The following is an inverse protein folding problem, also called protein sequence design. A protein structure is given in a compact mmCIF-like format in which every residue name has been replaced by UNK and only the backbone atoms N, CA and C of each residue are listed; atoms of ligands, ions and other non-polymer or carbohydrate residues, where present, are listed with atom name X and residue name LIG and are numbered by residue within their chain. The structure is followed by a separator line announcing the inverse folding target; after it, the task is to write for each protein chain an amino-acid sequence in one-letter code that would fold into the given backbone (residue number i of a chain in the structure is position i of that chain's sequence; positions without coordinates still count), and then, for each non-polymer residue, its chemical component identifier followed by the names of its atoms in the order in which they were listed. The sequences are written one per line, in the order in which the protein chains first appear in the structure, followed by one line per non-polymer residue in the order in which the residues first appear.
data_IF_511139779195
#
_entry.id   IF_511139779195
#
_cell.length_a   1.000
_cell.length_b   1.000
_cell.length_c   1.000
_cell.angle_alpha   90.00
_cell.angle_beta   90.00
_cell.angle_gamma   90.00
#
_symmetry.space_group_name_H-M   'P 1'
#
loop_
_entity.id
_entity.type
_entity.pdbx_description
1 polymer ?
#
# COMPACT_ATOMS: atom_id res chain seq x y z
N UNK A 1 41.18 5.57 16.39
CA UNK A 1 39.97 5.21 16.99
C UNK A 1 39.69 3.69 16.42
N UNK A 2 39.46 2.85 17.50
CA UNK A 2 38.90 1.77 16.74
C UNK A 2 37.27 1.50 16.67
N UNK A 3 36.36 1.68 15.83
CA UNK A 3 35.08 1.41 16.15
C UNK A 3 34.81 0.26 16.75
N UNK A 4 34.29 0.05 17.60
CA UNK A 4 33.59 -1.34 18.19
C UNK A 4 32.38 -1.49 18.07
N UNK A 5 32.55 -2.53 17.00
CA UNK A 5 30.87 -3.15 16.69
C UNK A 5 30.50 -3.70 17.93
N UNK A 6 29.41 -3.41 19.09
CA UNK A 6 28.76 -3.69 19.79
C UNK A 6 27.53 -4.99 19.36
N UNK A 7 27.64 -6.06 19.31
CA UNK A 7 26.95 -6.72 18.91
C UNK A 7 25.40 -7.19 19.55
N UNK A 8 25.21 -5.56 20.38
CA UNK A 8 23.70 -5.26 21.18
C UNK A 8 22.30 -5.26 19.67
N UNK A 9 21.35 -6.08 20.05
CA UNK A 9 20.18 -6.23 19.28
C UNK A 9 19.99 -4.70 19.17
N UNK A 10 20.14 -3.68 18.16
CA UNK A 10 19.90 -2.35 18.36
C UNK A 10 18.14 -1.77 17.64
N UNK A 11 17.17 -2.63 18.93
CA UNK A 11 15.42 -2.61 18.11
C UNK A 11 15.40 -0.95 17.96
N UNK A 12 15.02 -0.91 16.70
CA UNK A 12 14.61 0.68 16.75
C UNK A 12 12.93 0.48 16.17
N UNK A 13 11.76 1.54 16.94
CA UNK A 13 10.95 1.68 15.81
C UNK A 13 11.25 2.52 14.81
N UNK A 14 10.46 2.02 13.84
CA UNK A 14 10.31 2.74 12.68
C UNK A 14 8.81 2.46 12.18
N UNK A 15 8.46 3.70 10.96
CA UNK A 15 7.61 3.03 10.23
C UNK A 15 7.76 2.68 8.46
N UNK A 16 7.02 1.71 8.16
CA UNK A 16 7.25 1.24 7.20
C UNK A 16 5.69 1.09 5.70
N UNK A 17 6.01 1.37 4.51
CA UNK A 17 4.97 1.48 4.17
C UNK A 17 5.37 0.31 3.24
N UNK A 18 3.90 -0.75 2.91
CA UNK A 18 4.01 -1.95 1.84
C UNK A 18 2.68 -1.45 1.09
N UNK A 19 3.27 -1.79 -0.74
CA UNK A 19 2.54 -2.04 -1.62
C UNK A 19 2.13 -3.53 -1.51
N UNK A 20 1.01 -3.98 -1.86
CA UNK A 20 0.62 -5.52 -2.34
C UNK A 20 1.04 -5.44 -3.76
N UNK A 21 0.81 -6.31 -4.31
CA UNK A 21 0.93 -7.01 -5.67
C UNK A 21 -0.16 -6.37 -6.60
N UNK A 22 0.06 -6.03 -7.46
CA UNK A 22 -1.23 -5.72 -8.28
C UNK A 22 -1.05 -5.02 -9.46
N UNK A 23 -1.83 -4.99 -10.46
CA UNK A 23 -1.70 -3.68 -11.83
C UNK A 23 -2.20 -3.04 -11.65
N UNK A 24 -1.37 -2.32 -12.29
CA UNK A 24 -1.62 -0.78 -12.85
C UNK A 24 -1.40 -0.49 -14.14
N UNK A 25 -2.78 0.70 -14.57
CA UNK A 25 -2.62 1.57 -15.88
C UNK A 25 -1.57 2.27 -15.83
N UNK A 26 -0.48 2.59 -16.71
CA UNK A 26 0.92 3.42 -16.43
C UNK A 26 0.53 3.86 -18.00
N UNK A 27 0.67 5.33 -18.07
CA UNK A 27 0.55 5.22 -19.70
C UNK A 27 0.75 4.78 -20.84
N UNK A 28 -1.24 4.23 -20.61
CA UNK A 28 -1.42 3.47 -22.07
C UNK A 28 -1.28 1.74 -21.87
N UNK A 29 -0.43 1.65 -20.53
CA UNK A 29 0.36 -0.16 -20.37
C UNK A 29 -0.47 -0.46 -19.27
N UNK A 30 -0.64 -1.68 -18.66
CA UNK A 30 -1.17 -2.46 -17.84
C UNK A 30 0.24 -3.57 -17.21
N UNK A 31 0.86 -2.83 -16.52
CA UNK A 31 2.16 -2.97 -15.82
C UNK A 31 1.91 -3.61 -14.21
N UNK A 32 2.35 -4.78 -14.14
CA UNK A 32 2.32 -5.57 -13.03
C UNK A 32 3.32 -4.99 -11.61
N UNK A 33 2.80 -4.54 -10.81
CA UNK A 33 3.64 -4.21 -9.56
C UNK A 33 4.14 -5.32 -8.52
N UNK A 34 4.69 -5.94 -8.47
CA UNK A 34 5.37 -7.00 -7.29
C UNK A 34 5.22 -6.23 -5.65
N UNK A 35 4.87 -6.94 -5.17
CA UNK A 35 5.01 -6.44 -3.36
C UNK A 35 6.61 -5.74 -3.55
N UNK A 36 6.12 -4.48 -2.74
CA UNK A 36 7.53 -3.65 -2.33
C UNK A 36 7.31 -3.41 -0.73
N UNK A 37 8.34 -2.89 -0.09
CA UNK A 37 8.14 -2.47 1.19
C UNK A 37 9.45 -1.19 0.92
N UNK A 38 8.75 -0.12 1.81
CA UNK A 38 9.79 0.71 2.00
C UNK A 38 9.71 1.24 3.86
N UNK A 39 10.97 1.54 3.87
CA UNK A 39 10.79 2.40 5.13
C UNK A 39 11.02 3.49 5.27
N UNK A 40 10.35 4.34 5.87
CA UNK A 40 9.95 5.68 6.03
C UNK A 40 10.84 6.26 6.93
N UNK A 41 11.12 5.78 8.53
CA UNK A 41 11.68 6.29 9.27
C UNK A 41 11.87 5.35 10.34
N UNK A 42 13.55 5.61 10.22
CA UNK A 42 13.79 4.08 10.90
C UNK A 42 13.48 4.41 13.13
N UNK A 43 13.66 5.69 13.42
CA UNK A 43 13.94 6.32 14.70
C UNK A 43 12.68 6.67 15.24
N UNK A 44 11.56 6.96 14.51
CA UNK A 44 10.27 7.77 14.61
C UNK A 44 8.97 7.04 14.39
N UNK A 45 7.87 7.26 15.26
CA UNK A 45 6.44 6.92 14.43
C UNK A 45 5.79 8.04 14.02
N UNK A 46 6.49 9.29 13.57
CA UNK A 46 5.51 9.84 13.45
C UNK A 46 6.41 10.64 11.66
N UNK A 47 5.89 9.66 10.68
CA UNK A 47 6.70 10.03 9.34
C UNK A 47 5.43 11.06 8.14
N UNK A 48 6.26 12.32 7.77
CA UNK A 48 5.82 12.77 6.93
C UNK A 48 6.36 12.90 5.56
N UNK A 49 5.43 11.98 4.69
CA UNK A 49 5.96 11.41 3.51
C UNK A 49 5.13 11.75 2.42
N UNK A 50 5.61 11.84 0.93
CA UNK A 50 4.28 11.28 -0.11
C UNK A 50 5.11 9.73 -0.49
N UNK A 51 4.16 8.83 -0.37
CA UNK A 51 4.92 7.37 -0.72
C UNK A 51 3.80 7.33 -1.94
N UNK A 52 4.60 6.92 -2.83
CA UNK A 52 3.72 6.25 -4.42
C UNK A 52 4.92 5.61 -5.24
N UNK A 53 4.46 5.18 -6.67
CA UNK A 53 5.64 4.87 -7.87
C UNK A 53 5.67 5.53 -8.34
N UNK A 54 7.29 5.39 -8.42
CA UNK A 54 8.24 6.19 -9.18
C UNK A 54 8.15 5.00 -10.99
N UNK A 55 8.12 5.85 -11.65
CA UNK A 55 8.04 5.26 -13.05
C UNK A 55 9.34 5.45 -13.50
N UNK A 56 9.52 4.51 -13.90
CA UNK A 56 10.92 4.13 -14.92
C UNK A 56 10.49 3.66 -16.07
N UNK A 57 11.23 4.27 -17.59
CA UNK A 57 10.91 3.75 -19.06
C UNK A 57 12.59 3.61 -19.21
N UNK A 58 12.50 2.19 -20.28
CA UNK A 58 13.85 2.06 -20.87
C UNK A 58 13.23 1.08 -21.92
N UNK A 59 14.33 0.98 -22.70
CA UNK A 59 14.42 0.30 -24.20
C UNK A 59 15.93 -0.77 -23.28
N UNK A 60 15.25 -2.05 -23.57
CA UNK A 60 16.49 -3.23 -23.12
C UNK A 60 16.41 -4.27 -24.49
N UNK A 61 17.73 -4.04 -24.70
CA UNK A 61 18.77 -4.33 -25.62
C UNK A 61 19.63 -5.90 -25.59
N UNK A 62 19.76 -6.58 -26.82
CA UNK A 62 20.62 -7.96 -26.53
C UNK A 62 21.88 -7.66 -25.48
N UNK A 63 22.24 -6.59 -25.79
CA UNK A 63 23.86 -6.21 -25.10
C UNK A 63 23.20 -6.28 -23.52
N UNK A 64 21.89 -5.73 -22.80
CA UNK A 64 21.62 -5.85 -21.74
C UNK A 64 20.98 -7.29 -21.25
N UNK A 65 20.64 -7.59 -21.98
CA UNK A 65 19.66 -9.07 -21.90
C UNK A 65 20.03 -9.86 -22.83
N UNK A 66 20.88 -10.93 -22.41
CA UNK A 66 21.38 -12.04 -22.76
C UNK A 66 20.10 -13.19 -23.96
N UNK A 67 19.07 -12.98 -23.06
CA UNK A 67 18.13 -13.73 -23.94
C UNK A 67 17.29 -13.64 -24.55
N UNK A 68 17.47 -12.00 -25.11
CA UNK A 68 16.76 -11.62 -26.62
C UNK A 68 17.87 -11.76 -27.40
N UNK A 69 18.81 -12.29 -27.48
CA UNK A 69 19.44 -13.08 -28.53
C UNK A 69 18.74 -13.99 -29.59
N UNK A 70 18.72 -14.26 -30.35
CA UNK A 70 19.00 -16.00 -31.13
C UNK A 70 18.96 -16.83 -30.42
N UNK A 71 18.50 -17.69 -30.48
CA UNK A 71 18.59 -18.96 -29.70
C UNK A 71 18.16 -20.07 -30.75
N UNK A 72 18.29 -19.87 -32.35
CA UNK A 72 18.39 -20.45 -33.17
C UNK A 72 19.68 -21.85 -33.68
N UNK A 73 19.53 -22.48 -32.79
CA UNK A 73 20.94 -23.74 -32.60
C UNK A 73 21.42 -24.59 -33.64
N UNK A 74 22.79 -23.91 -34.12
CA UNK A 74 23.17 -24.76 -35.44
C UNK A 74 22.90 -24.03 -36.86
N UNK A 75 22.20 -22.72 -36.62
CA UNK A 75 22.12 -21.76 -37.56
C UNK A 75 23.37 -21.10 -37.34
N UNK A 76 23.65 -20.03 -38.70
CA UNK A 76 24.45 -18.94 -38.77
C UNK A 76 24.00 -17.47 -38.76
N UNK A 77 22.52 -17.78 -37.49
CA UNK A 77 22.23 -16.54 -36.99
C UNK A 77 21.99 -16.87 -35.36
N UNK A 78 22.99 -17.73 -34.95
CA UNK A 78 22.72 -18.23 -33.26
C UNK A 78 23.65 -16.90 -32.54
N UNK A 79 22.64 -16.53 -31.49
CA UNK A 79 22.97 -15.07 -30.77
C UNK A 79 23.27 -14.02 -31.54
N UNK A 80 22.75 -14.29 -32.73
CA UNK A 80 22.08 -12.69 -33.10
C UNK A 80 21.90 -11.54 -32.72
N UNK A 81 21.54 -10.72 -32.44
CA UNK A 81 21.21 -9.69 -31.50
C UNK A 81 19.69 -9.68 -32.25
N UNK A 82 18.66 -9.81 -30.99
CA UNK A 82 17.38 -9.68 -31.16
C UNK A 82 16.67 -8.48 -31.42
N UNK A 83 15.04 -8.34 -31.24
CA UNK A 83 14.29 -7.40 -30.90
C UNK A 83 14.43 -7.03 -29.74
N UNK A 84 14.86 -5.36 -29.35
CA UNK A 84 14.79 -4.32 -28.59
C UNK A 84 13.57 -4.70 -27.93
N UNK A 85 13.29 -4.73 -26.24
CA UNK A 85 11.97 -4.05 -25.11
C UNK A 85 12.07 -3.14 -25.18
N UNK A 86 10.61 -2.71 -24.70
CA UNK A 86 9.86 -1.84 -24.10
C UNK A 86 9.61 -2.02 -22.72
N UNK A 87 10.59 -1.37 -21.74
CA UNK A 87 10.41 -1.83 -20.33
C UNK A 87 9.64 -1.07 -19.26
N UNK A 88 8.71 -1.02 -18.95
CA UNK A 88 8.35 -0.23 -17.74
C UNK A 88 8.35 -0.61 -16.21
N UNK A 89 9.06 0.19 -15.15
CA UNK A 89 8.97 -0.38 -14.10
C UNK A 89 8.67 0.74 -13.01
N UNK A 90 7.70 0.13 -11.83
CA UNK A 90 7.10 1.03 -11.09
C UNK A 90 7.73 0.65 -9.81
N UNK A 91 8.23 1.37 -9.36
CA UNK A 91 9.19 1.13 -7.72
C UNK A 91 8.31 2.08 -6.94
N UNK A 92 8.47 1.48 -5.85
CA UNK A 92 7.83 2.00 -4.65
C UNK A 92 8.86 3.12 -3.82
N UNK A 93 8.18 4.13 -3.85
CA UNK A 93 9.26 5.37 -3.42
C UNK A 93 8.90 6.24 -2.44
N UNK A 94 9.20 6.70 -1.20
CA UNK A 94 8.98 7.94 -0.49
C UNK A 94 9.46 9.21 -1.01
N UNK A 95 9.16 10.12 -0.92
CA UNK A 95 9.44 11.76 -1.61
C UNK A 95 8.92 12.89 -0.67
N UNK A 96 9.54 13.83 0.04
CA UNK A 96 8.96 15.14 1.04
C UNK A 96 7.59 15.49 0.44
N UNK A 97 6.68 16.10 1.25
CA UNK A 97 5.70 16.44 1.53
C UNK A 97 5.44 17.58 0.17
N UNK A 98 6.51 18.39 0.09
CA UNK A 98 6.59 20.02 -0.80
C UNK A 98 7.17 20.02 -2.21
N UNK A 99 7.65 18.44 -2.68
CA UNK A 99 8.46 18.16 -4.08
C UNK A 99 6.81 17.91 -5.22
N UNK A 100 5.90 18.57 -5.54
CA UNK A 100 5.05 18.55 -6.29
C UNK A 100 5.46 18.31 -7.69
N UNK A 101 6.86 18.27 -7.98
CA UNK A 101 7.39 18.58 -9.31
C UNK A 101 7.51 17.68 -10.09
N UNK A 102 7.50 16.42 -10.07
CA UNK A 102 8.02 15.05 -10.66
C UNK A 102 6.87 14.67 -11.16
N UNK A 103 7.02 14.79 -12.79
CA UNK A 103 6.12 14.27 -13.56
C UNK A 103 5.78 12.39 -13.68
N UNK A 104 6.78 11.58 -12.89
CA UNK A 104 7.10 10.40 -13.67
C UNK A 104 6.61 9.75 -11.35
N UNK A 105 5.88 10.77 -11.00
CA UNK A 105 5.69 10.10 -9.23
C UNK A 105 4.51 9.88 -9.53
N UNK A 106 3.76 8.77 -9.06
CA UNK A 106 2.06 8.45 -8.81
C UNK A 106 2.16 8.65 -7.38
N UNK A 107 1.67 9.51 -6.48
CA UNK A 107 1.36 9.38 -5.55
C UNK A 107 0.42 8.74 -5.13
N UNK A 108 0.84 7.64 -3.95
CA UNK A 108 -0.49 6.63 -3.35
C UNK A 108 -0.93 6.99 -2.19
N UNK A 109 -0.05 7.64 -1.23
CA UNK A 109 -0.14 7.80 -0.12
C UNK A 109 0.64 8.94 0.42
N UNK A 110 -0.41 10.21 0.96
CA UNK A 110 0.25 11.05 1.98
C UNK A 110 0.05 11.35 3.19
N UNK A 111 1.40 11.40 3.91
CA UNK A 111 1.17 11.37 5.22
C UNK A 111 1.94 12.47 5.99
N UNK A 112 1.45 13.06 7.19
CA UNK A 112 1.62 14.18 7.66
C UNK A 112 1.56 14.02 9.23
N UNK A 113 2.85 13.70 9.95
CA UNK A 113 2.84 13.72 10.83
C UNK A 113 1.76 11.77 11.68
N UNK A 114 2.13 11.20 10.62
CA UNK A 114 1.80 9.84 10.60
C UNK A 114 -0.18 9.77 10.41
N UNK A 115 -0.23 11.18 10.10
CA UNK A 115 -1.99 11.46 9.88
C UNK A 115 -2.25 10.90 8.32
N UNK A 116 -3.12 10.24 8.23
CA UNK A 116 -3.53 10.00 6.48
C UNK A 116 -3.93 10.98 5.99
N UNK A 117 -2.92 12.00 5.09
CA UNK A 117 -4.15 13.36 4.32
C UNK A 117 -4.55 12.83 3.18
N UNK A 118 -3.52 11.96 2.25
CA UNK A 118 -4.59 11.21 1.37
C UNK A 118 -3.94 10.00 0.96
N UNK A 119 -5.18 9.65 1.05
CA UNK A 119 -4.91 7.95 -0.06
C UNK A 119 -5.83 7.62 -1.16
N UNK A 120 -5.13 7.05 -2.31
CA UNK A 120 -5.43 6.82 -3.65
C UNK A 120 -6.05 5.79 -3.33
N UNK A 121 -7.85 5.93 -3.20
CA UNK A 121 -8.53 4.96 -3.94
C UNK A 121 -9.02 4.23 -5.40
N UNK A 122 -9.26 2.91 -5.08
CA UNK A 122 -9.65 2.25 -6.46
C UNK A 122 -10.36 3.39 -7.52
N UNK A 123 -9.87 4.14 -8.06
CA UNK A 123 -9.73 4.52 -9.35
C UNK A 123 -10.47 4.64 -9.88
N UNK A 124 -11.98 4.32 -10.87
CA UNK A 124 -12.59 4.82 -12.09
C UNK A 124 -14.11 5.22 -11.34
N UNK A 125 -14.50 3.50 -10.76
CA UNK A 125 -15.32 3.48 -9.83
C UNK A 125 -16.18 4.65 -8.90
N UNK A 126 -15.24 5.09 -8.29
CA UNK A 126 -14.87 5.94 -6.67
C UNK A 126 -15.64 6.84 -6.93
N UNK A 127 -14.90 7.76 -8.08
CA UNK A 127 -16.26 8.59 -8.05
C UNK A 127 -17.50 8.85 -8.48
N UNK A 128 -17.84 7.57 -8.94
CA UNK A 128 -19.10 6.88 -9.59
C UNK A 128 -19.85 6.69 -8.15
N UNK A 129 -19.46 5.89 -7.15
CA UNK A 129 -19.34 5.26 -6.01
C UNK A 129 -19.96 6.40 -5.21
N UNK A 130 -18.66 7.33 -5.18
CA UNK A 130 -19.02 8.81 -4.40
C UNK A 130 -20.53 9.27 -4.63
N UNK A 131 -20.51 9.78 -5.60
CA UNK A 131 -21.61 10.21 -6.34
C UNK A 131 -22.93 9.71 -5.68
N UNK A 132 -23.07 8.31 -6.09
CA UNK A 132 -24.26 7.71 -5.64
C UNK A 132 -24.43 7.24 -4.31
N UNK A 133 -23.40 7.35 -3.77
CA UNK A 133 -23.65 7.69 -2.35
C UNK A 133 -24.52 8.64 -1.56
N UNK A 134 -23.71 9.63 -2.22
CA UNK A 134 -23.91 11.26 -2.17
C UNK A 134 -25.70 11.41 -1.86
N UNK A 135 -26.18 10.64 -3.27
CA UNK A 135 -27.56 11.06 -3.97
C UNK A 135 -28.45 10.02 -3.42
N UNK A 136 -27.71 8.70 -3.16
CA UNK A 136 -28.34 7.71 -1.41
C UNK A 136 -28.96 8.42 -0.31
N UNK A 137 -27.89 8.89 -0.25
CA UNK A 137 -27.76 10.13 1.16
C UNK A 137 -29.22 11.02 1.17
N UNK A 138 -28.89 11.76 0.11
CA UNK A 138 -29.80 12.75 -0.03
C UNK A 138 -31.34 12.31 -0.18
N UNK A 139 -31.59 11.25 -0.71
CA UNK A 139 -32.98 10.67 -0.83
C UNK A 139 -33.39 9.51 0.49
N UNK A 140 -31.90 8.75 0.79
CA UNK A 140 -33.06 7.92 2.27
C UNK A 140 -32.13 8.14 3.60
N UNK A 141 -31.41 9.39 3.39
CA UNK A 141 -30.42 9.43 4.91
C UNK A 141 -29.06 8.56 5.25
N UNK A 142 -28.76 7.90 6.49
CA UNK A 142 -28.21 7.17 6.90
C UNK A 142 -28.99 5.62 6.65
N UNK A 143 -27.70 4.75 6.06
CA UNK A 143 -28.80 3.50 5.44
C UNK A 143 -27.29 2.55 5.89
N UNK A 144 -27.75 1.04 6.00
CA UNK A 144 -26.53 0.11 6.32
C UNK A 144 -26.21 -0.73 5.04
N UNK A 145 -24.94 -0.45 4.63
CA UNK A 145 -24.58 -1.41 3.40
C UNK A 145 -24.01 -2.60 3.72
N UNK A 146 -23.61 -3.16 5.08
CA UNK A 146 -23.61 -4.36 5.24
C UNK A 146 -23.95 -5.07 6.71
N UNK A 147 -24.66 -5.60 7.02
CA UNK A 147 -25.35 -5.93 8.31
C UNK A 147 -24.33 -6.44 9.01
N UNK A 148 -24.37 -5.71 10.31
CA UNK A 148 -23.64 -5.86 11.25
C UNK A 148 -24.25 -5.99 12.46
N UNK A 149 -24.03 -7.38 13.11
CA UNK A 149 -24.10 -7.55 14.48
C UNK A 149 -23.79 -6.40 15.86
N UNK A 150 -25.06 -5.85 16.18
CA UNK A 150 -25.61 -4.76 17.46
C UNK A 150 -25.57 -5.61 18.46
N UNK A 151 -25.28 -5.62 19.67
CA UNK A 151 -26.15 -6.55 20.84
C UNK A 151 -25.65 -5.46 21.80
N UNK A 152 -26.46 -5.32 22.42
CA UNK A 152 -26.55 -4.05 23.65
C UNK A 152 -26.44 -5.52 24.83
N UNK A 153 -25.54 -4.90 25.82
CA UNK A 153 -24.68 -5.64 26.60
C UNK A 153 -25.04 -4.38 28.21
N UNK A 154 -25.53 -5.40 28.85
CA UNK A 154 -25.39 -4.60 30.55
C UNK A 154 -23.59 -4.68 30.80
N UNK A 155 -23.35 -2.93 31.28
CA UNK A 155 -22.08 -2.78 31.45
C UNK A 155 -21.62 -2.86 33.18
N UNK A 156 -21.20 -4.13 33.76
CA UNK A 156 -20.47 -4.07 34.53
C UNK A 156 -19.20 -4.30 34.77
N UNK A 157 -19.04 -2.70 35.82
CA UNK A 157 -17.70 -2.35 36.17
C UNK A 157 -17.09 -3.49 37.72
N UNK A 158 -16.85 -4.56 37.62
CA UNK A 158 -16.04 -5.04 39.02
C UNK A 158 -14.42 -5.00 39.20
N UNK A 159 -13.91 -3.58 38.48
CA UNK A 159 -12.60 -2.76 38.24
C UNK A 159 -12.19 -4.16 37.73
N UNK A 160 -11.93 -5.23 37.36
CA UNK A 160 -11.12 -6.33 36.13
C UNK A 160 -11.04 -6.02 34.75
N UNK A 161 -12.70 -5.74 34.14
CA UNK A 161 -12.67 -5.56 33.14
C UNK A 161 -13.14 -4.49 31.87
N UNK A 162 -13.17 -3.16 32.91
CA UNK A 162 -13.30 -1.75 32.75
C UNK A 162 -14.73 -1.85 31.90
N UNK A 163 -15.84 -2.60 32.70
CA UNK A 163 -17.24 -2.29 32.34
C UNK A 163 -17.50 -3.37 31.06
N UNK A 164 -16.46 -4.11 30.72
CA UNK A 164 -16.96 -4.91 29.70
C UNK A 164 -17.72 -6.47 30.45
N UNK A 165 -18.80 -7.12 29.39
CA UNK A 165 -19.39 -7.68 29.88
C UNK A 165 -18.43 -9.13 29.38
N UNK A 166 -18.32 -9.77 30.14
CA UNK A 166 -17.30 -11.65 30.12
C UNK A 166 -17.75 -12.53 29.66
N UNK A 167 -18.08 -12.81 28.29
CA UNK A 167 -18.62 -13.58 28.21
C UNK A 167 -18.75 -15.13 28.46
N UNK A 168 -19.21 -15.94 29.48
CA UNK A 168 -18.88 -17.32 30.22
C UNK A 168 -19.56 -17.75 31.46
N UNK A 169 -18.93 -16.08 31.90
CA UNK A 169 -19.62 -16.07 33.40
C UNK A 169 -21.34 -16.20 33.85
N UNK A 170 -22.12 -17.08 34.48
CA UNK A 170 -23.75 -17.31 34.49
C UNK A 170 -24.14 -16.13 35.45
N UNK A 171 -22.94 -15.65 36.06
CA UNK A 171 -23.80 -14.16 36.74
C UNK A 171 -24.24 -13.28 35.81
N UNK A 172 -23.16 -12.77 35.19
CA UNK A 172 -23.46 -11.88 33.90
C UNK A 172 -24.61 -12.15 32.91
N UNK A 173 -24.97 -13.33 32.83
CA UNK A 173 -26.36 -13.86 31.63
C UNK A 173 -27.37 -12.89 32.15
N UNK A 174 -27.53 -12.19 33.09
CA UNK A 174 -29.13 -12.09 33.42
C UNK A 174 -29.09 -10.46 32.73
N UNK A 175 -29.94 -10.68 31.79
CA UNK A 175 -30.77 -9.43 31.27
C UNK A 175 -29.79 -8.86 29.70
N UNK A 176 -29.50 -9.79 28.86
CA UNK A 176 -29.23 -9.02 26.97
C UNK A 176 -31.33 -8.66 27.14
N UNK A 177 -31.54 -7.63 26.50
CA UNK A 177 -33.23 -7.64 26.11
C UNK A 177 -33.42 -8.27 24.76
#
# INVERSE_FOLDING_TARGET
IFAQLLPTNAIAIGSTATINTGVYFIRGYFVDVSQQTIILDQYTNYPSYRVGLEISESIITPEDDETLNDNATGTSNYAAPGAHRFRIKATLVKKVIDDDTDKNFIELLRLNNSKVEKFVERTEYSELEKMLAIRTYDESGNYTVKDFDIRMRESLDDGLNNGVYAAGTKTQQGNTP
#
